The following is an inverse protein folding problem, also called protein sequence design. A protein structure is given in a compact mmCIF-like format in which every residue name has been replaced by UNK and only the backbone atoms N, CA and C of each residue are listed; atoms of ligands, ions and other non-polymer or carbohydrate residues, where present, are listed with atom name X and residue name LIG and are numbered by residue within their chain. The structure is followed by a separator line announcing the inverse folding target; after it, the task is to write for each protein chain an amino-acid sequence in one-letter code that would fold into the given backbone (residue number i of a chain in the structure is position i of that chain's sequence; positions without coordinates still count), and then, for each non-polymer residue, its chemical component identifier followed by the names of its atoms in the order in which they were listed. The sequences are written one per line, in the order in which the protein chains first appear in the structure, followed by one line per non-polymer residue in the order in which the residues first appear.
data_IF_861171933918
#
_entry.id   IF_861171933918
#
_cell.length_a   1.000
_cell.length_b   1.000
_cell.length_c   1.000
_cell.angle_alpha   90.00
_cell.angle_beta   90.00
_cell.angle_gamma   90.00
#
_symmetry.space_group_name_H-M   'P 1'
#
loop_
_entity.id
_entity.type
_entity.pdbx_description
1 polymer ?
#
# COMPACT_ATOMS: atom_id res chain seq x y z
N UNK A 1 -15.10 -1.00 -18.26
CA UNK A 1 -14.53 -2.26 -17.46
C UNK A 1 -13.22 -2.28 -17.61
N UNK A 2 -12.36 -1.29 -16.85
CA UNK A 2 -10.80 -1.91 -16.91
C UNK A 2 -10.77 -3.09 -15.89
N UNK A 3 -10.91 -4.28 -16.33
CA UNK A 3 -10.51 -5.92 -15.86
C UNK A 3 -9.38 -6.40 -16.14
N UNK A 4 -8.14 -5.72 -16.26
CA UNK A 4 -7.07 -6.26 -16.98
C UNK A 4 -5.79 -5.83 -15.89
N UNK A 5 -5.28 -6.20 -15.08
CA UNK A 5 -3.89 -6.14 -14.53
C UNK A 5 -3.36 -4.63 -15.42
N UNK A 6 -2.73 -3.92 -15.64
CA UNK A 6 -1.69 -3.03 -16.63
C UNK A 6 -0.63 -2.93 -15.39
N UNK A 7 0.38 -3.60 -15.66
CA UNK A 7 1.60 -3.10 -15.39
C UNK A 7 2.49 -1.87 -15.10
N UNK A 8 1.95 -1.28 -16.33
CA UNK A 8 2.55 0.47 -16.37
C UNK A 8 1.66 1.51 -14.95
N UNK A 9 0.57 0.67 -15.07
CA UNK A 9 0.03 1.32 -13.56
C UNK A 9 0.47 1.44 -12.57
N UNK A 10 1.44 0.26 -12.19
CA UNK A 10 2.46 0.22 -10.92
C UNK A 10 4.05 1.18 -11.44
N UNK A 11 4.42 1.91 -12.44
CA UNK A 11 5.68 2.60 -12.57
C UNK A 11 5.47 4.10 -11.67
N UNK A 12 3.92 4.19 -11.34
CA UNK A 12 3.44 5.72 -10.79
C UNK A 12 3.25 5.03 -9.48
N UNK A 13 3.48 5.53 -8.31
CA UNK A 13 3.36 5.49 -6.87
C UNK A 13 2.09 6.00 -6.23
N UNK A 14 0.97 4.95 -5.64
CA UNK A 14 -0.50 5.63 -5.41
C UNK A 14 -0.18 6.32 -4.47
N UNK A 15 -0.60 7.47 -4.13
CA UNK A 15 -0.98 8.27 -3.25
C UNK A 15 -1.86 8.14 -2.26
N UNK A 16 -0.91 7.39 -0.84
CA UNK A 16 -2.38 7.20 0.33
C UNK A 16 -2.79 8.00 1.52
N UNK A 17 -3.45 8.74 1.82
CA UNK A 17 -3.93 9.39 3.22
C UNK A 17 -3.89 8.29 4.08
N UNK A 18 -2.69 8.17 5.01
CA UNK A 18 -2.88 7.44 6.21
C UNK A 18 -3.44 8.45 7.65
N UNK A 19 -4.08 8.09 8.43
CA UNK A 19 -4.10 8.63 10.10
C UNK A 19 -4.64 7.13 10.44
N UNK A 20 -4.47 7.20 11.69
CA UNK A 20 -4.96 6.60 12.95
C UNK A 20 -6.96 6.67 12.92
N UNK A 21 -7.37 6.97 12.44
CA UNK A 21 -8.85 7.57 12.49
C UNK A 21 -9.38 6.60 11.39
N UNK A 22 -8.93 6.80 10.39
CA UNK A 22 -8.77 5.58 8.59
C UNK A 22 -8.21 4.76 9.22
N UNK A 23 -7.07 3.99 9.86
CA UNK A 23 -7.02 3.03 9.75
C UNK A 23 -6.76 2.62 11.49
N UNK A 24 -6.66 1.47 11.84
CA UNK A 24 -6.83 1.53 12.97
C UNK A 24 -5.48 0.31 13.42
N UNK A 25 -5.48 -0.17 12.42
CA UNK A 25 -4.20 -1.18 12.58
C UNK A 25 -3.79 -1.82 11.18
N UNK A 26 -2.75 -1.85 10.59
CA UNK A 26 -1.80 -2.23 9.26
C UNK A 26 -2.86 -2.98 8.47
N UNK A 27 -3.32 -4.44 9.11
CA UNK A 27 -4.49 -5.30 8.28
C UNK A 27 -5.75 -4.63 8.01
N UNK A 28 -6.09 -3.40 8.14
CA UNK A 28 -7.16 -2.45 8.06
C UNK A 28 -6.59 -1.32 6.75
N UNK A 29 -5.03 -1.36 6.67
CA UNK A 29 -4.52 -0.78 5.53
C UNK A 29 -4.49 -1.52 3.84
N UNK A 30 -3.82 -1.97 4.58
CA UNK A 30 -3.53 -3.61 3.28
C UNK A 30 -5.03 -3.81 2.84
N UNK A 31 -6.22 -4.36 3.12
CA UNK A 31 -7.51 -4.30 2.97
C UNK A 31 -8.13 -3.67 1.99
N UNK A 32 -7.61 -2.11 2.30
CA UNK A 32 -8.06 -1.00 1.35
C UNK A 32 -7.06 -1.12 0.65
N UNK A 33 -5.83 -1.53 0.69
CA UNK A 33 -4.88 -1.26 -0.52
C UNK A 33 -5.47 -2.50 -1.76
N UNK A 34 -5.93 -3.54 -1.02
CA UNK A 34 -6.50 -4.49 -1.86
C UNK A 34 -7.60 -4.21 -2.68
N UNK A 35 -8.30 -3.31 -1.80
CA UNK A 35 -9.46 -3.13 -2.75
C UNK A 35 -9.37 -1.91 -3.70
N UNK A 36 -8.39 -0.95 -3.50
CA UNK A 36 -8.25 -0.15 -4.63
C UNK A 36 -7.12 -0.21 -5.89
N UNK A 37 -6.31 -1.13 -5.29
CA UNK A 37 -4.92 -1.34 -6.05
C UNK A 37 -5.25 -2.53 -6.82
N UNK A 38 -5.46 -2.99 -8.22
CA UNK A 38 -5.09 -4.27 -8.68
C UNK A 38 -4.14 -4.86 -8.67
N UNK A 39 -3.43 -5.47 -8.15
CA UNK A 39 -2.42 -6.27 -7.92
C UNK A 39 -2.86 -8.02 -8.50
N UNK A 40 -1.93 -8.76 -9.01
CA UNK A 40 -2.13 -10.08 -9.23
C UNK A 40 -2.56 -11.07 -8.02
N UNK A 41 -2.08 -10.57 -7.66
CA UNK A 41 -2.02 -11.38 -6.11
C UNK A 41 -2.16 -11.07 -4.63
N UNK A 42 -2.48 -9.75 -4.81
CA UNK A 42 -3.02 -8.24 -3.72
C UNK A 42 -1.75 -7.95 -3.04
N UNK A 43 -2.20 -7.29 -2.24
CA UNK A 43 -0.99 -6.34 -1.44
C UNK A 43 -0.90 -7.35 -0.07
N UNK A 44 0.64 -7.62 0.53
CA UNK A 44 0.06 -9.11 1.09
C UNK A 44 1.51 -8.11 2.50
N UNK A 45 2.68 -7.59 1.90
CA UNK A 45 3.40 -6.93 2.56
C UNK A 45 3.92 -5.44 1.78
N UNK A 46 4.11 -4.35 2.84
CA UNK A 46 4.87 -2.87 2.46
C UNK A 46 6.16 -2.85 3.17
N UNK A 47 7.16 -2.81 2.26
CA UNK A 47 8.45 -2.69 2.32
C UNK A 47 9.11 -0.69 2.31
N UNK A 48 10.08 -0.38 2.65
CA UNK A 48 10.52 1.00 2.46
C UNK A 48 10.99 0.80 0.42
N UNK A 49 11.32 1.88 0.33
CA UNK A 49 11.49 1.63 -1.72
C UNK A 49 12.58 0.96 -2.04
N UNK A 50 13.69 0.88 -1.04
CA UNK A 50 14.79 -0.19 -1.30
C UNK A 50 14.63 -1.69 -1.24
N UNK A 51 13.44 -2.15 -0.82
CA UNK A 51 12.77 -3.40 -0.17
C UNK A 51 13.43 -4.00 0.56
N UNK A 52 14.07 -3.55 1.55
CA UNK A 52 14.93 -4.11 2.27
C UNK A 52 14.15 -4.20 4.35
N UNK A 53 13.39 -3.02 4.09
CA UNK A 53 12.99 -3.38 5.49
C UNK A 53 11.19 -3.53 5.35
N UNK A 54 10.99 -4.40 5.73
CA UNK A 54 9.32 -4.60 6.00
C UNK A 54 8.73 -4.06 6.93
N UNK A 55 7.51 -3.02 6.95
CA UNK A 55 6.88 -2.30 7.55
C UNK A 55 5.57 -3.55 8.23
N UNK A 56 5.84 -3.25 9.78
CA UNK A 56 4.32 -4.22 10.11
C UNK A 56 3.24 -3.63 10.75
N UNK A 57 3.67 -2.21 11.31
CA UNK A 57 2.69 -1.03 12.07
C UNK A 57 2.26 -0.07 11.09
N UNK A 58 1.42 0.81 11.55
CA UNK A 58 1.06 2.17 10.83
C UNK A 58 2.25 3.42 11.57
N UNK A 59 2.61 3.13 12.59
CA UNK A 59 3.53 4.18 13.18
C UNK A 59 4.72 3.64 12.52
N UNK A 60 5.23 3.15 11.57
CA UNK A 60 6.54 3.08 11.04
C UNK A 60 6.30 3.65 9.99
N UNK A 61 5.48 3.92 9.26
CA UNK A 61 5.44 4.59 7.85
C UNK A 61 5.26 6.45 8.90
N UNK A 62 6.32 6.97 7.45
CA UNK A 62 6.81 8.66 7.40
C UNK A 62 5.90 9.45 6.48
N UNK A 63 5.68 10.39 7.28
CA UNK A 63 5.26 11.15 6.10
C UNK A 63 6.34 11.76 4.73
N UNK A 64 5.72 11.55 3.42
CA UNK A 64 6.52 11.38 2.69
C UNK A 64 7.58 10.23 2.15
N UNK A 65 7.48 9.14 3.45
CA UNK A 65 8.30 8.29 2.97
C UNK A 65 9.99 8.71 4.09
N UNK A 66 11.18 8.12 3.68
CA UNK A 66 12.38 8.49 3.99
C UNK A 66 12.99 8.11 2.61
#
# INVERSE_FOLDING_TARGET
MKNEFDPEELEYGVRVPISKSRYRNFDSLLDDLNANIQMPFGVRRLTTPMGRTSIHDIDELQHLGK
#
